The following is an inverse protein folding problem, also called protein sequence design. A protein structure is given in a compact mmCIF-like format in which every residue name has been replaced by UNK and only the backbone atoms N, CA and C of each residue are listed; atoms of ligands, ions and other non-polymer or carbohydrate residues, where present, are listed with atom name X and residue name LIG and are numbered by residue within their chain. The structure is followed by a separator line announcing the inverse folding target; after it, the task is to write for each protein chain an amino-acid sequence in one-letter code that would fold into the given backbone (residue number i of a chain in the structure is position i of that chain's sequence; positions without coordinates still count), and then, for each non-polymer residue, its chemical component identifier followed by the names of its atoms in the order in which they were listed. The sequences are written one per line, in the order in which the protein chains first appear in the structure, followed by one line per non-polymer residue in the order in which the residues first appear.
data_IF_150704309981
#
_entry.id   IF_150704309981
#
_cell.length_a   1.000
_cell.length_b   1.000
_cell.length_c   1.000
_cell.angle_alpha   90.00
_cell.angle_beta   90.00
_cell.angle_gamma   90.00
#
_symmetry.space_group_name_H-M   'P 1'
#
loop_
_entity.id
_entity.type
_entity.pdbx_description
1 polymer ?
#
# COMPACT_ATOMS: atom_id res chain seq x y z
N UNK A 1 -5.98 3.40 -7.92
CA UNK A 1 -6.87 4.23 -8.90
C UNK A 1 -6.06 3.65 -10.27
N UNK A 2 -7.10 3.52 -11.25
CA UNK A 2 -7.03 3.51 -12.74
C UNK A 2 -6.75 4.55 -13.55
N UNK A 3 -5.09 4.53 -14.27
CA UNK A 3 -4.80 5.55 -14.67
C UNK A 3 -4.25 4.99 -16.20
N UNK A 4 -4.28 5.55 -16.98
CA UNK A 4 -3.88 5.37 -18.91
C UNK A 4 -2.80 5.95 -19.15
N UNK A 5 -2.37 6.68 -18.14
CA UNK A 5 -0.65 7.43 -18.23
C UNK A 5 -0.09 6.77 -17.01
N UNK A 6 1.38 6.47 -17.76
CA UNK A 6 2.23 5.99 -17.28
C UNK A 6 2.78 7.12 -16.15
N UNK A 7 2.66 8.32 -16.11
CA UNK A 7 3.36 9.48 -15.27
C UNK A 7 2.24 10.27 -14.26
N UNK A 8 0.72 9.66 -14.46
CA UNK A 8 -0.07 10.43 -14.08
C UNK A 8 0.13 9.62 -12.28
N UNK A 9 0.27 10.67 -11.35
CA UNK A 9 0.58 10.54 -9.92
C UNK A 9 -0.05 9.46 -8.94
N UNK A 10 0.25 8.57 -8.25
CA UNK A 10 -0.34 7.80 -7.89
C UNK A 10 -1.70 7.79 -6.49
N UNK A 11 -3.09 8.08 -6.96
CA UNK A 11 -3.93 8.72 -5.99
C UNK A 11 -4.13 7.07 -5.18
N UNK A 12 -4.42 7.70 -4.15
CA UNK A 12 -5.22 6.33 -3.02
C UNK A 12 -6.01 7.17 -1.84
N UNK A 13 -7.07 6.41 -1.11
CA UNK A 13 -8.03 7.05 -0.28
C UNK A 13 -7.93 5.86 0.83
N UNK A 14 -7.82 6.36 1.81
CA UNK A 14 -7.69 5.37 3.11
C UNK A 14 -9.02 5.01 3.64
N UNK A 15 -9.22 3.62 3.47
CA UNK A 15 -10.31 3.16 3.98
C UNK A 15 -10.39 2.14 5.39
N UNK A 16 -11.10 3.13 6.38
CA UNK A 16 -11.57 2.64 7.71
C UNK A 16 -12.21 1.30 7.55
N UNK A 17 -12.10 0.33 7.60
CA UNK A 17 -13.28 -0.84 8.04
C UNK A 17 -13.05 -1.45 9.36
N UNK A 18 -14.15 -1.83 10.01
CA UNK A 18 -14.45 -2.43 11.18
C UNK A 18 -14.63 -3.77 10.96
N UNK A 19 -14.62 -4.33 9.20
CA UNK A 19 -14.74 -5.77 9.25
C UNK A 19 -14.14 -5.49 7.76
N UNK A 20 -12.67 -6.07 7.96
CA UNK A 20 -11.93 -6.32 6.65
C UNK A 20 -12.00 -8.04 5.73
N UNK A 21 -13.12 -8.34 6.61
CA UNK A 21 -13.52 -9.67 5.93
C UNK A 21 -14.69 -9.35 4.09
N UNK A 22 -15.06 -8.05 4.48
CA UNK A 22 -15.87 -7.91 3.44
C UNK A 22 -15.65 -6.95 1.95
N UNK A 23 -14.37 -7.01 2.56
CA UNK A 23 -13.41 -5.82 1.38
C UNK A 23 -12.45 -7.13 0.53
N UNK A 24 -12.64 -7.64 -0.44
CA UNK A 24 -11.75 -8.20 -1.42
C UNK A 24 -10.31 -7.42 -1.71
N UNK A 25 -9.89 -7.33 -0.55
CA UNK A 25 -8.52 -6.87 -0.43
C UNK A 25 -7.22 -7.67 -1.00
N UNK A 26 -6.14 -7.04 -1.50
CA UNK A 26 -4.69 -7.86 -1.87
C UNK A 26 -3.66 -7.11 -0.54
N UNK A 27 -2.82 -7.70 0.35
CA UNK A 27 -1.99 -7.29 1.22
C UNK A 27 -0.88 -7.33 0.33
N UNK A 28 -0.27 -6.45 0.53
CA UNK A 28 1.56 -6.13 -0.54
C UNK A 28 2.54 -6.73 0.46
N UNK A 29 3.19 -7.63 0.41
CA UNK A 29 4.68 -7.83 1.02
C UNK A 29 5.67 -7.50 -0.40
N UNK A 30 6.26 -6.58 0.43
CA UNK A 30 7.81 -5.86 -0.09
C UNK A 30 8.78 -5.86 0.79
N UNK A 31 10.21 -5.55 0.58
CA UNK A 31 11.00 -4.87 0.84
C UNK A 31 10.57 -3.21 1.65
N UNK A 32 10.88 -2.73 2.43
CA UNK A 32 10.68 -1.81 3.50
C UNK A 32 12.36 -0.68 3.36
N UNK A 33 11.91 0.03 3.25
CA UNK A 33 13.13 1.27 2.64
C UNK A 33 13.46 1.08 1.08
N UNK A 34 14.90 1.68 0.68
CA UNK A 34 14.91 1.37 -0.80
C UNK A 34 15.96 2.05 -1.19
N UNK A 35 16.74 1.88 -1.72
CA UNK A 35 18.04 3.62 -2.00
C UNK A 35 17.61 4.13 -2.91
N UNK A 36 17.41 5.23 -2.92
CA UNK A 36 17.39 6.42 -3.39
C UNK A 36 16.25 7.68 -2.96
N UNK A 37 15.84 8.37 -3.58
CA UNK A 37 15.07 9.61 -2.76
C UNK A 37 13.67 9.17 -2.41
N UNK A 38 12.95 9.79 -1.32
CA UNK A 38 11.81 9.36 -1.40
C UNK A 38 10.73 9.57 -2.13
N UNK A 39 9.69 9.02 -3.01
CA UNK A 39 8.17 9.85 -3.75
C UNK A 39 7.68 9.87 -2.55
N UNK A 40 6.63 10.82 -3.98
CA UNK A 40 4.98 11.31 -3.21
C UNK A 40 3.92 10.47 -4.04
N UNK A 41 3.02 10.38 -3.60
CA UNK A 41 1.96 10.16 -3.36
C UNK A 41 0.91 11.24 -3.09
N UNK A 42 -0.54 10.88 -3.98
CA UNK A 42 -1.60 11.55 -3.64
C UNK A 42 -2.76 10.56 -2.17
N UNK A 43 -2.50 10.74 -1.63
CA UNK A 43 -3.70 10.21 -0.18
C UNK A 43 -4.32 11.14 0.41
N UNK A 44 -5.58 10.79 -0.38
CA UNK A 44 -6.67 11.93 0.20
C UNK A 44 -6.43 12.88 -0.13
N UNK A 45 -6.22 13.33 -1.38
CA UNK A 45 -5.93 14.74 -1.80
C UNK A 45 -4.78 15.45 -1.30
N UNK A 46 -4.02 14.83 -0.50
CA UNK A 46 -2.63 15.63 0.61
C UNK A 46 -1.45 14.82 0.01
N UNK A 47 -0.52 15.30 -0.05
CA UNK A 47 1.07 14.79 -0.58
C UNK A 47 1.11 13.94 0.93
N UNK A 48 1.65 12.65 0.31
CA UNK A 48 1.98 11.38 1.15
C UNK A 48 3.44 10.82 0.91
N UNK A 49 4.53 11.04 2.04
CA UNK A 49 5.97 10.35 1.45
C UNK A 49 6.22 9.05 1.68
N UNK A 50 6.23 8.06 0.71
CA UNK A 50 6.75 6.80 0.32
C UNK A 50 8.13 6.51 0.21
N UNK A 51 8.41 5.35 0.09
CA UNK A 51 10.04 5.11 -0.43
C UNK A 51 9.78 4.36 -1.71
N UNK A 52 11.03 4.62 -2.34
CA UNK A 52 11.34 4.77 -3.76
C UNK A 52 10.63 3.05 -4.47
N UNK A 53 11.22 2.29 -3.05
CA UNK A 53 10.54 0.60 -3.68
C UNK A 53 9.23 0.75 -3.21
N UNK A 54 8.59 1.32 -2.76
CA UNK A 54 6.86 0.93 -2.37
C UNK A 54 6.13 1.70 -3.41
N UNK A 55 6.44 3.20 -3.81
CA UNK A 55 6.35 3.70 -5.08
C UNK A 55 5.76 3.31 -6.37
N UNK A 56 7.54 2.10 -6.44
CA UNK A 56 7.38 1.58 -7.95
C UNK A 56 6.69 0.17 -7.87
N UNK A 57 6.58 -0.14 -6.64
CA UNK A 57 5.66 -1.53 -6.20
C UNK A 57 4.01 -0.86 -5.99
N UNK A 58 3.66 0.39 -6.14
CA UNK A 58 2.21 0.98 -6.18
C UNK A 58 2.30 1.07 -7.92
N UNK A 59 2.65 1.39 -7.99
CA UNK A 59 2.97 2.43 -9.94
C UNK A 59 3.01 0.70 -10.92
N UNK A 60 3.48 0.16 -10.58
CA UNK A 60 3.40 -1.58 -11.30
C UNK A 60 1.85 -1.96 -10.93
N UNK A 61 1.69 -2.18 -10.15
CA UNK A 61 -0.10 -2.59 -9.17
C UNK A 61 -0.87 -2.09 -9.70
N UNK A 62 -1.08 -0.90 -10.27
CA UNK A 62 -2.00 0.11 -10.69
C UNK A 62 -1.97 -0.61 -11.79
N UNK A 63 -3.77 -1.14 -11.74
CA UNK A 63 -4.32 -1.50 -13.05
C UNK A 63 -4.99 -0.96 -13.75
N UNK A 64 -5.37 -1.12 -14.62
CA UNK A 64 -5.06 0.36 -16.09
C UNK A 64 -6.89 0.31 -15.88
N UNK A 65 -7.51 -0.44 -15.64
CA UNK A 65 -9.06 0.28 -15.47
C UNK A 65 -9.76 -0.39 -14.23
N UNK A 66 -9.31 -0.82 -13.35
CA UNK A 66 -10.46 -1.72 -12.10
C UNK A 66 -9.39 -0.90 -10.97
N UNK A 67 -10.22 -0.30 -9.67
CA UNK A 67 -9.82 0.01 -8.18
C UNK A 67 -9.65 -0.93 -8.11
N UNK A 68 -8.44 -1.26 -6.75
CA UNK A 68 -8.06 -2.52 -6.11
C UNK A 68 -7.90 -2.10 -4.95
N UNK A 69 -7.94 -2.95 -3.61
CA UNK A 69 -8.25 -2.75 -2.41
C UNK A 69 -6.47 -3.10 -1.89
N UNK A 70 -5.83 -2.18 -1.52
CA UNK A 70 -4.33 -2.87 -1.10
C UNK A 70 -4.15 -2.44 0.36
N UNK A 71 -3.59 -3.31 0.94
CA UNK A 71 -3.23 -3.36 2.50
C UNK A 71 -1.69 -3.33 2.38
N UNK A 72 -1.40 -2.27 2.81
CA UNK A 72 -0.09 -1.47 2.95
C UNK A 72 0.44 -0.99 3.76
N UNK A 73 1.36 -2.12 4.96
CA UNK A 73 1.79 -1.39 6.34
C UNK A 73 1.78 -0.08 6.29
N UNK A 74 2.76 0.35 5.82
CA UNK A 74 3.68 1.95 5.47
C UNK A 74 2.52 2.87 5.15
N UNK A 75 1.27 2.69 4.67
CA UNK A 75 -0.03 3.50 4.21
C UNK A 75 -0.90 3.43 5.26
N UNK A 76 -1.55 1.97 5.93
CA UNK A 76 -2.91 1.51 6.17
C UNK A 76 -2.22 1.38 8.14
N UNK A 77 -1.13 1.92 8.37
CA UNK A 77 -0.73 1.94 9.99
C UNK A 77 -0.49 3.06 10.22
N UNK A 78 -0.71 3.50 11.14
CA UNK A 78 0.01 5.08 11.62
C UNK A 78 1.43 5.02 11.95
N UNK A 79 2.57 5.09 11.51
CA UNK A 79 3.52 5.07 11.47
C UNK A 79 4.45 5.67 12.71
N UNK A 80 3.39 7.03 13.02
CA UNK A 80 3.82 8.29 14.19
C UNK A 80 3.63 7.48 15.79
N UNK A 81 2.21 6.58 15.43
CA UNK A 81 1.97 6.48 16.58
C UNK A 81 2.28 4.97 17.00
N UNK A 82 3.38 4.71 18.26
CA UNK A 82 3.85 3.97 18.63
C UNK A 82 2.53 2.39 19.13
N UNK A 83 1.79 3.09 19.62
CA UNK A 83 1.20 2.07 20.69
C UNK A 83 -0.20 1.26 19.55
N UNK A 84 -0.73 2.52 18.60
CA UNK A 84 -1.34 1.88 17.47
C UNK A 84 -0.46 1.20 16.00
N UNK A 85 0.78 1.43 15.97
CA UNK A 85 1.25 0.19 14.95
C UNK A 85 1.77 -0.76 16.06
N UNK A 86 2.19 -0.92 17.50
CA UNK A 86 2.38 -2.22 17.95
C UNK A 86 0.62 -3.15 17.63
N UNK A 87 0.28 -2.82 17.98
CA UNK A 87 -1.41 -3.10 18.20
C UNK A 87 -1.67 -3.95 16.57
N UNK A 88 -1.18 -2.76 15.49
CA UNK A 88 -1.57 -3.38 13.99
C UNK A 88 -0.92 -4.23 13.65
N UNK A 89 0.74 -4.53 13.90
CA UNK A 89 1.21 -5.30 13.59
C UNK A 89 1.18 -6.46 14.63
N UNK A 90 0.87 -6.51 15.56
CA UNK A 90 0.24 -7.88 16.38
C UNK A 90 -0.93 -8.49 15.39
N UNK A 91 -1.73 -7.72 14.78
CA UNK A 91 -2.70 -8.10 13.87
C UNK A 91 -2.43 -8.45 12.32
N UNK A 92 -0.97 -8.58 12.39
CA UNK A 92 -0.45 -8.88 10.62
C UNK A 92 -0.83 -10.09 10.49
N UNK A 93 -0.61 -10.90 11.35
CA UNK A 93 -0.65 -12.14 10.69
C UNK A 93 -2.43 -12.78 10.43
N UNK A 94 -3.06 -12.20 10.91
CA UNK A 94 -4.25 -11.73 10.77
C UNK A 94 -5.22 -11.23 9.31
N UNK A 95 -4.50 -10.01 9.11
CA UNK A 95 -4.66 -9.44 7.83
C UNK A 95 -3.97 -10.07 6.90
N UNK A 96 -3.01 -10.81 6.93
CA UNK A 96 -2.47 -11.71 5.95
C UNK A 96 -3.24 -12.47 5.66
N UNK A 97 -3.65 -13.71 6.67
CA UNK A 97 -4.66 -14.79 6.62
C UNK A 97 -6.08 -14.49 5.67
N UNK A 98 -6.63 -13.13 6.14
CA UNK A 98 -7.89 -12.92 5.60
C UNK A 98 -7.71 -12.10 3.99
N UNK A 99 -6.24 -11.66 3.49
CA UNK A 99 -6.29 -10.97 2.18
C UNK A 99 -7.19 -12.14 1.27
N UNK A 100 -7.42 -11.29 0.12
CA UNK A 100 -7.63 -12.69 -1.18
C UNK A 100 -6.59 -12.75 -1.84
N UNK A 101 -5.30 -12.52 -1.68
CA UNK A 101 -4.36 -12.72 -2.35
C UNK A 101 -3.17 -11.71 -1.22
N UNK A 102 -2.17 -12.41 -1.33
CA UNK A 102 -1.26 -11.58 -0.76
C UNK A 102 0.39 -11.83 -2.39
N UNK A 103 0.28 -10.20 -2.39
CA UNK A 103 1.66 -9.96 -3.50
C UNK A 103 2.61 -9.84 -2.95
N UNK A 104 3.59 -10.41 -3.71
CA UNK A 104 5.04 -10.07 -2.99
C UNK A 104 6.02 -9.30 -4.22
N UNK A 105 6.53 -8.11 -4.00
CA UNK A 105 6.96 -7.14 -4.79
C UNK A 105 8.45 -7.39 -4.49
N UNK A 106 9.41 -7.52 -5.59
CA UNK A 106 10.71 -7.87 -5.11
C UNK A 106 11.58 -6.55 -5.51
N UNK A 107 10.83 -5.86 -5.93
CA UNK A 107 12.04 -4.93 -7.04
C UNK A 107 11.22 -4.74 -8.31
N UNK A 108 12.00 -3.63 -8.83
CA UNK A 108 12.03 -3.56 -11.06
C UNK A 108 13.09 -4.44 -10.67
N UNK A 109 13.41 -5.59 -11.87
CA UNK A 109 14.21 -6.09 -12.25
C UNK A 109 15.47 -4.91 -13.13
N UNK A 110 16.64 -5.40 -12.73
CA UNK A 110 17.65 -4.16 -12.95
C UNK A 110 18.18 -4.43 -14.62
#
# INVERSE_FOLDING_TARGET
MPSTESSAVVKCRLIHSNSISQLLYVALSYVWGGSGAPATIELEGRSFTVTPNLYSALKNLRHRSQNRYLWVDAICINQADMEERNHQVSQMCFIYEQAAAVLMWLGEDE
#
